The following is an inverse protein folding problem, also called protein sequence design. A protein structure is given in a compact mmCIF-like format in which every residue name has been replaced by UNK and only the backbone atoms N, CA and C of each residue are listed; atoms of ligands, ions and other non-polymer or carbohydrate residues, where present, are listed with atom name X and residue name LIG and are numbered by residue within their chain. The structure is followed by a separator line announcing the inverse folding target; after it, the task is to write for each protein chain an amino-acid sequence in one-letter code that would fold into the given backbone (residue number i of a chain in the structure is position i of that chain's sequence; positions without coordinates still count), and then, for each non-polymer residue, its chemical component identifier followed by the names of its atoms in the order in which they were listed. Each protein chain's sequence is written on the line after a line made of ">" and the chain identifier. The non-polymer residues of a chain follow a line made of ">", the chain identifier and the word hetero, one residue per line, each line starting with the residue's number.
data_IF_164326153331
#
_entry.id   IF_164326153331
#
_cell.length_a   1.000
_cell.length_b   1.000
_cell.length_c   1.000
_cell.angle_alpha   90.00
_cell.angle_beta   90.00
_cell.angle_gamma   90.00
#
_symmetry.space_group_name_H-M   'P 1'
#
loop_
_entity.id
_entity.type
_entity.pdbx_description
1 polymer ?
#
# COMPACT_ATOMS: atom_id res chain seq x y z
N UNK A 1 -18.09 -16.46 -15.00
CA UNK A 1 -17.49 -14.78 -15.69
C UNK A 1 -15.87 -14.51 -15.49
N UNK A 2 -15.45 -15.96 -14.94
CA UNK A 2 -13.71 -16.21 -15.03
C UNK A 2 -12.79 -15.79 -16.17
N UNK A 3 -13.67 -16.48 -17.43
CA UNK A 3 -13.23 -16.93 -18.33
C UNK A 3 -12.34 -15.54 -19.12
N UNK A 4 -13.28 -14.56 -19.17
CA UNK A 4 -12.73 -13.01 -19.79
C UNK A 4 -11.72 -12.60 -19.52
N UNK A 5 -11.06 -12.63 -18.43
CA UNK A 5 -10.07 -12.16 -17.76
C UNK A 5 -8.91 -12.62 -18.02
N UNK A 6 -9.20 -13.98 -17.89
CA UNK A 6 -7.35 -14.55 -18.69
C UNK A 6 -7.21 -14.62 -19.94
N UNK A 7 -8.07 -14.15 -20.81
CA UNK A 7 -7.69 -13.66 -22.02
C UNK A 7 -6.88 -12.14 -22.31
N UNK A 8 -7.47 -11.73 -21.35
CA UNK A 8 -7.09 -10.03 -21.48
C UNK A 8 -5.45 -9.77 -21.54
N UNK A 9 -5.33 -10.35 -20.65
CA UNK A 9 -3.75 -10.40 -19.74
C UNK A 9 -2.69 -11.07 -21.03
N UNK A 10 -3.07 -11.51 -22.02
CA UNK A 10 -1.90 -11.72 -23.06
C UNK A 10 -2.01 -11.72 -24.29
N UNK A 11 -2.87 -10.62 -24.62
CA UNK A 11 -2.91 -10.06 -26.03
C UNK A 11 -2.23 -8.43 -25.78
N UNK A 12 -1.27 -8.74 -26.45
CA UNK A 12 -0.34 -7.40 -26.62
C UNK A 12 -1.24 -5.83 -27.42
N UNK A 13 -2.24 -6.68 -28.20
CA UNK A 13 -2.71 -5.30 -28.81
C UNK A 13 -3.57 -4.51 -27.39
N UNK A 14 -3.76 -4.71 -26.50
CA UNK A 14 -3.88 -4.22 -25.08
C UNK A 14 -3.68 -2.86 -24.50
N UNK A 15 -1.76 -2.78 -25.13
CA UNK A 15 -0.78 -1.80 -24.30
C UNK A 15 -1.33 -0.79 -25.35
N UNK A 16 -1.74 0.61 -24.55
CA UNK A 16 -2.04 1.98 -25.09
C UNK A 16 -0.51 2.69 -24.89
N UNK A 17 0.56 1.90 -25.15
CA UNK A 17 1.69 2.73 -25.78
C UNK A 17 2.50 2.42 -26.94
N UNK A 18 3.33 3.13 -27.20
CA UNK A 18 4.29 2.67 -28.14
C UNK A 18 5.18 1.34 -28.40
N UNK A 19 5.60 0.24 -29.28
CA UNK A 19 6.00 -0.29 -29.23
C UNK A 19 7.63 -0.02 -28.86
N UNK A 20 8.04 0.78 -28.59
CA UNK A 20 9.42 1.19 -28.10
C UNK A 20 8.90 1.02 -26.39
N UNK A 21 7.92 1.55 -26.06
CA UNK A 21 7.46 1.58 -24.25
C UNK A 21 7.37 0.45 -24.13
N UNK A 22 6.52 -0.44 -25.34
CA UNK A 22 5.91 -1.90 -24.80
C UNK A 22 7.34 -2.52 -24.65
N UNK A 23 8.42 -2.44 -25.27
CA UNK A 23 9.96 -3.11 -25.50
C UNK A 23 10.50 -2.42 -23.99
N UNK A 24 10.33 -1.23 -23.61
CA UNK A 24 11.52 -0.60 -22.27
C UNK A 24 10.29 -1.75 -21.68
N UNK A 25 9.51 -1.56 -21.10
CA UNK A 25 8.75 -1.55 -20.22
C UNK A 25 8.49 -3.59 -19.87
N UNK A 26 8.90 -4.11 -20.83
CA UNK A 26 9.83 -6.12 -21.07
C UNK A 26 11.04 -5.36 -20.33
N UNK A 27 11.85 -4.60 -20.48
CA UNK A 27 13.21 -4.52 -20.31
C UNK A 27 13.15 -4.77 -18.79
N UNK A 28 12.12 -3.29 -18.39
CA UNK A 28 12.39 -3.18 -16.86
C UNK A 28 11.64 -4.26 -16.12
N UNK A 29 10.75 -4.80 -16.86
CA UNK A 29 10.04 -6.08 -15.81
C UNK A 29 11.35 -7.76 -16.33
N UNK A 30 12.16 -7.54 -16.70
CA UNK A 30 12.85 -8.43 -16.34
C UNK A 30 14.63 -7.89 -16.04
N UNK A 31 14.95 -6.86 -16.24
CA UNK A 31 16.10 -6.15 -15.64
C UNK A 31 15.77 -4.99 -14.19
N UNK A 32 14.70 -5.01 -14.10
CA UNK A 32 15.01 -3.89 -13.10
C UNK A 32 15.63 -3.40 -11.93
N UNK A 33 16.12 -4.53 -11.12
CA UNK A 33 16.94 -4.85 -10.63
C UNK A 33 18.79 -3.87 -10.71
N UNK A 34 19.15 -3.99 -12.16
CA UNK A 34 20.10 -3.19 -12.39
C UNK A 34 19.95 -1.64 -12.34
N UNK A 35 18.48 -1.26 -12.84
CA UNK A 35 18.75 0.64 -12.42
C UNK A 35 18.37 0.75 -10.85
N UNK A 36 17.78 -0.23 -10.03
CA UNK A 36 17.57 0.05 -8.79
C UNK A 36 18.71 -0.06 -7.73
N UNK A 37 19.99 -0.92 -8.05
CA UNK A 37 21.34 -1.49 -7.11
C UNK A 37 21.38 -0.56 -6.28
N UNK A 38 20.91 -0.36 -5.01
CA UNK A 38 21.35 0.14 -3.69
C UNK A 38 20.17 0.91 -3.32
N UNK A 39 19.17 1.23 -4.17
CA UNK A 39 18.29 2.34 -3.55
C UNK A 39 17.18 1.19 -2.48
N UNK A 40 16.11 2.11 -1.98
CA UNK A 40 15.30 1.96 -0.88
C UNK A 40 13.79 2.39 -1.33
N UNK A 41 13.19 1.50 -1.07
CA UNK A 41 12.01 1.59 -1.47
C UNK A 41 10.95 1.91 0.17
N UNK A 42 9.79 2.15 -0.01
CA UNK A 42 8.88 2.52 0.92
C UNK A 42 7.53 2.05 -0.08
N UNK A 43 6.93 1.13 0.24
CA UNK A 43 5.84 1.02 -0.36
C UNK A 43 4.55 1.23 0.80
N UNK A 44 3.72 2.47 0.57
CA UNK A 44 2.55 3.12 1.68
C UNK A 44 1.44 2.19 1.05
N UNK A 45 1.09 1.52 0.25
CA UNK A 45 -0.17 1.23 -0.14
C UNK A 45 0.09 -0.89 -0.53
N UNK A 46 -0.02 -1.75 0.20
CA UNK A 46 0.34 -2.98 0.02
C UNK A 46 -0.53 -4.01 1.03
N UNK A 47 -0.94 -5.06 0.52
CA UNK A 47 -1.55 -5.65 0.99
C UNK A 47 -1.04 -7.12 1.06
N UNK A 48 -0.21 -7.41 2.44
CA UNK A 48 0.62 -8.59 2.51
C UNK A 48 -0.38 -9.73 3.36
N UNK A 49 -1.45 -9.65 4.02
CA UNK A 49 -2.19 -10.07 4.36
C UNK A 49 -2.83 -11.78 3.08
N UNK A 50 -2.98 -11.05 1.84
CA UNK A 50 -3.15 -11.68 0.91
C UNK A 50 -1.53 -12.22 0.11
N UNK A 51 -0.71 -12.16 0.27
CA UNK A 51 0.37 -12.73 -0.65
C UNK A 51 1.06 -13.70 0.40
N UNK A 52 2.20 -14.03 -0.40
CA UNK A 52 3.24 -14.94 -0.17
C UNK A 52 4.45 -14.89 0.53
N UNK A 53 4.96 -15.87 1.40
CA UNK A 53 6.55 -15.73 1.80
C UNK A 53 7.45 -15.32 0.88
N UNK A 54 7.29 -15.94 -0.18
CA UNK A 54 8.32 -15.19 -1.52
C UNK A 54 8.05 -13.56 -2.12
N UNK A 55 6.97 -13.59 -2.27
CA UNK A 55 6.84 -11.89 -1.97
C UNK A 55 7.53 -11.17 -0.93
N UNK A 56 7.50 -11.43 0.36
CA UNK A 56 8.74 -10.87 0.92
C UNK A 56 10.10 -11.02 0.61
N UNK A 57 10.39 -12.07 0.10
CA UNK A 57 11.35 -12.11 -0.20
C UNK A 57 11.69 -11.83 -1.57
N UNK A 58 10.90 -11.11 -1.96
CA UNK A 58 11.53 -10.42 -3.24
C UNK A 58 11.01 -9.09 -3.32
N UNK A 59 10.74 -8.70 -2.08
CA UNK A 59 10.64 -7.23 -1.56
C UNK A 59 11.46 -6.66 -1.22
N UNK A 60 12.28 -7.50 -0.37
CA UNK A 60 13.42 -7.43 0.45
C UNK A 60 14.88 -7.39 -0.41
N UNK A 61 14.58 -8.15 -1.41
CA UNK A 61 15.66 -8.13 -2.28
C UNK A 61 16.33 -7.19 -3.22
N UNK A 62 14.71 -6.44 -3.49
CA UNK A 62 13.95 -5.42 -4.51
C UNK A 62 14.36 -3.91 -3.91
N UNK A 63 15.10 -4.25 -2.10
CA UNK A 63 14.95 -2.98 -1.94
C UNK A 63 13.94 -2.16 -1.37
N UNK A 64 12.74 -2.90 -1.35
CA UNK A 64 11.93 -2.40 -0.22
C UNK A 64 11.97 -2.97 1.07
N UNK A 65 12.01 -1.54 2.10
CA UNK A 65 12.53 -1.55 3.57
C UNK A 65 11.44 -1.38 4.32
N UNK A 66 10.13 -0.16 3.74
CA UNK A 66 9.19 -0.77 4.80
C UNK A 66 7.90 -0.88 3.79
N UNK A 67 6.88 -0.96 4.77
CA UNK A 67 5.30 -1.00 3.95
C UNK A 67 4.56 -0.26 4.61
N UNK A 68 3.27 -0.21 4.16
CA UNK A 68 2.19 0.02 5.22
C UNK A 68 0.86 -0.74 4.37
N UNK A 69 0.01 -1.70 4.86
CA UNK A 69 -0.94 -2.38 5.33
C UNK A 69 -2.19 -1.43 5.34
N UNK A 70 -2.97 -0.85 4.74
CA UNK A 70 -4.17 -0.15 4.84
C UNK A 70 -5.26 -1.51 4.92
N UNK A 71 -6.08 -1.44 6.04
CA UNK A 71 -7.46 -2.09 6.68
C UNK A 71 -8.29 -2.15 4.77
N UNK A 72 -8.42 -3.19 4.28
CA UNK A 72 -9.18 -3.35 3.39
C UNK A 72 -10.36 -4.53 3.45
N UNK A 73 -11.25 -4.52 2.57
CA UNK A 73 -12.90 -5.37 2.54
C UNK A 73 -12.09 -7.17 2.14
N UNK A 74 -10.79 -7.64 1.79
CA UNK A 74 -10.65 -8.75 2.00
C UNK A 74 -11.29 -9.52 0.36
N UNK A 75 -11.74 -8.74 -0.73
CA UNK A 75 -12.36 -9.50 -1.39
C UNK A 75 -13.62 -9.59 -1.24
N UNK A 76 -14.10 -10.17 -0.24
CA UNK A 76 -15.55 -10.48 -0.17
C UNK A 76 -16.18 -9.63 1.28
N UNK A 77 -17.15 -9.10 1.60
CA UNK A 77 -17.78 -8.79 2.60
C UNK A 77 -17.33 -9.45 3.90
N UNK A 78 -17.21 -8.66 4.75
CA UNK A 78 -17.24 -9.58 6.08
C UNK A 78 -18.78 -10.23 6.85
N UNK A 79 -19.03 -10.70 7.54
CA UNK A 79 -20.39 -11.16 7.94
C UNK A 79 -20.59 -11.14 9.53
N UNK A 80 -19.30 -10.61 10.38
CA UNK A 80 -19.52 -10.03 11.43
C UNK A 80 -18.70 -9.89 12.21
N UNK A 81 -18.66 -8.83 13.25
CA UNK A 81 -17.90 -8.25 13.93
C UNK A 81 -16.34 -9.13 14.91
N UNK A 82 -16.54 -10.00 14.72
CA UNK A 82 -15.54 -10.97 15.20
C UNK A 82 -14.30 -10.88 14.22
N UNK A 83 -14.78 -11.14 12.97
CA UNK A 83 -14.08 -11.26 11.49
C UNK A 83 -13.24 -9.71 11.08
N UNK A 84 -13.60 -8.52 11.68
CA UNK A 84 -13.26 -7.33 11.89
C UNK A 84 -11.96 -7.48 12.31
N UNK A 85 -12.81 -7.97 14.10
CA UNK A 85 -11.74 -8.33 15.24
C UNK A 85 -10.26 -8.96 14.96
N UNK A 86 -10.08 -10.06 14.23
CA UNK A 86 -9.49 -10.89 13.91
C UNK A 86 -8.74 -10.42 12.91
N UNK A 87 -9.16 -9.40 11.84
CA UNK A 87 -8.54 -8.79 10.80
C UNK A 87 -7.35 -7.79 11.69
N UNK A 88 -8.18 -6.85 12.16
CA UNK A 88 -7.24 -5.81 12.58
C UNK A 88 -6.24 -6.67 13.66
N UNK A 89 -6.47 -7.78 14.52
CA UNK A 89 -5.08 -7.78 15.43
C UNK A 89 -4.30 -8.40 14.43
N UNK A 90 -4.89 -9.32 13.03
CA UNK A 90 -3.45 -9.80 12.67
C UNK A 90 -2.40 -8.71 12.04
N UNK A 91 -3.43 -7.40 11.50
CA UNK A 91 -3.31 -6.04 10.88
C UNK A 91 -1.95 -5.45 11.76
N UNK A 92 -2.07 -5.31 13.42
CA UNK A 92 -0.78 -4.69 14.32
C UNK A 92 0.20 -6.05 14.85
N UNK A 93 -0.55 -7.20 14.58
CA UNK A 93 0.47 -8.05 15.02
C UNK A 93 0.81 -9.41 14.22
N UNK A 94 0.41 -10.03 14.11
CA UNK A 94 1.03 -11.24 13.01
C UNK A 94 1.79 -10.79 11.36
N UNK A 95 1.10 -9.52 11.04
CA UNK A 95 1.81 -9.36 9.93
C UNK A 95 3.28 -8.40 10.03
N UNK A 96 2.99 -7.83 11.22
CA UNK A 96 4.10 -6.85 11.23
C UNK A 96 5.11 -8.03 11.96
N UNK A 97 5.11 -8.85 12.98
CA UNK A 97 5.90 -10.20 13.44
C UNK A 97 6.43 -10.86 11.75
N UNK A 98 5.64 -11.24 10.92
CA UNK A 98 6.01 -12.22 9.47
C UNK A 98 6.84 -11.29 8.68
N UNK A 99 6.35 -9.98 8.81
CA UNK A 99 7.23 -9.03 7.76
C UNK A 99 8.61 -8.96 8.54
N UNK A 100 8.90 -8.37 10.00
CA UNK A 100 9.88 -8.81 10.60
C UNK A 100 11.05 -9.58 10.51
N UNK A 101 10.56 -11.08 10.29
CA UNK A 101 11.54 -12.27 9.81
C UNK A 101 12.30 -12.00 8.68
N UNK A 102 12.08 -11.15 7.68
CA UNK A 102 12.42 -10.75 6.16
C UNK A 102 13.63 -9.22 6.08
N UNK A 103 13.46 -8.38 7.49
CA UNK A 103 13.72 -7.38 7.92
C UNK A 103 13.06 -6.10 7.30
N UNK A 104 11.98 -6.20 6.89
CA UNK A 104 10.76 -5.05 6.28
C UNK A 104 9.96 -4.58 7.69
N UNK A 105 10.14 -3.48 7.72
CA UNK A 105 9.09 -2.67 8.49
C UNK A 105 7.63 -3.22 8.18
N UNK A 106 6.69 -3.07 9.11
CA UNK A 106 5.47 -3.37 8.33
C UNK A 106 4.55 -2.79 9.54
N UNK A 107 3.79 -1.44 8.58
CA UNK A 107 3.08 -0.44 9.58
C UNK A 107 1.69 -1.15 8.83
N UNK A 108 0.63 -0.24 9.53
CA UNK A 108 -0.56 -0.65 9.12
C UNK A 108 -1.48 0.91 9.04
N UNK A 109 -2.62 1.07 8.51
CA UNK A 109 -3.79 1.87 8.91
C UNK A 109 -4.84 1.02 8.77
N UNK A 110 -5.91 1.46 10.25
CA UNK A 110 -6.88 1.10 10.27
C UNK A 110 -8.32 1.67 10.01
N UNK A 111 -9.49 1.37 9.40
CA UNK A 111 -10.30 1.92 9.25
C UNK A 111 -11.31 0.97 8.65
N UNK A 112 -12.59 1.12 8.45
CA UNK A 112 -13.80 0.47 7.70
C UNK A 112 -14.06 0.79 6.50
N UNK A 113 -13.36 -0.06 5.48
CA UNK A 113 -13.55 0.31 3.99
C UNK A 113 -14.82 0.52 3.40
N UNK A 114 -14.93 1.60 2.16
CA UNK A 114 -15.74 2.24 2.03
C UNK A 114 -17.06 1.35 1.69
N UNK A 115 -16.81 -0.07 0.96
CA UNK A 115 -17.26 -1.09 0.74
C UNK A 115 -18.09 -1.93 1.74
N UNK A 116 -17.77 -1.77 2.74
CA UNK A 116 -18.00 -2.39 4.03
C UNK A 116 -18.91 -1.68 4.81
N UNK A 117 -18.74 -0.45 4.61
CA UNK A 117 -19.17 0.59 5.31
C UNK A 117 -20.96 0.68 4.65
N UNK A 118 -21.53 -0.01 3.42
CA UNK A 118 -22.79 -0.21 2.94
C UNK A 118 -23.52 -1.01 4.15
N UNK A 119 -22.96 -1.78 4.89
CA UNK A 119 -23.75 -2.85 5.63
C UNK A 119 -23.77 -2.27 7.18
N UNK A 120 -24.88 -1.38 7.35
CA UNK A 120 -24.56 -0.27 7.63
C UNK A 120 -24.79 -0.55 9.55
N UNK A 121 -25.48 -1.87 10.14
CA UNK A 121 -25.65 -2.68 11.02
C UNK A 121 -24.14 -2.89 11.91
N UNK A 122 -23.59 -3.73 10.82
CA UNK A 122 -22.24 -4.12 11.08
C UNK A 122 -21.25 -3.01 10.92
N UNK A 123 -21.32 -1.78 10.38
CA UNK A 123 -20.45 -0.82 10.47
C UNK A 123 -20.30 0.30 11.93
N UNK A 124 -21.70 -0.03 12.01
CA UNK A 124 -21.81 1.01 13.68
C UNK A 124 -21.18 0.07 14.69
N UNK A 125 -21.00 -1.41 14.61
CA UNK A 125 -20.65 -2.13 15.54
C UNK A 125 -18.60 -1.90 15.51
N UNK A 126 -18.46 -1.50 14.15
CA UNK A 126 -17.32 -1.74 13.54
C UNK A 126 -16.64 -0.34 14.51
N UNK A 127 -17.34 0.92 13.62
CA UNK A 127 -17.11 1.97 14.64
C UNK A 127 -16.67 2.03 16.05
N UNK A 128 -17.40 1.18 16.97
CA UNK A 128 -17.66 1.32 18.32
C UNK A 128 -15.70 0.83 18.68
N UNK A 129 -15.30 -0.08 17.94
CA UNK A 129 -13.79 -1.13 18.18
C UNK A 129 -13.14 -0.47 17.25
N UNK A 130 -13.26 0.57 16.58
CA UNK A 130 -11.79 1.28 15.32
C UNK A 130 -10.90 1.89 16.62
N UNK A 131 -11.29 2.31 17.47
CA UNK A 131 -10.40 3.19 18.43
C UNK A 131 -9.56 2.23 19.35
N UNK A 132 -10.07 1.02 19.87
CA UNK A 132 -8.96 -0.15 20.46
C UNK A 132 -8.11 -0.13 19.88
N UNK A 133 -7.92 -0.15 18.14
CA UNK A 133 -6.80 0.02 17.33
C UNK A 133 -6.11 0.75 17.10
N UNK A 134 -6.68 1.91 16.60
CA UNK A 134 -5.59 3.33 16.50
C UNK A 134 -4.66 3.48 16.80
N UNK A 135 -4.54 3.48 18.63
CA UNK A 135 -3.32 3.53 19.07
C UNK A 135 -2.15 2.49 19.51
N UNK A 136 -2.64 1.21 18.87
CA UNK A 136 -1.66 0.10 18.77
C UNK A 136 -0.45 0.68 18.51
N UNK A 137 1.27 0.06 18.55
CA UNK A 137 1.92 0.37 18.08
C UNK A 137 2.32 -0.20 16.54
N UNK A 138 3.25 0.77 15.60
CA UNK A 138 2.88 0.42 14.03
C UNK A 138 1.85 0.83 13.24
N UNK A 139 0.19 1.36 14.29
CA UNK A 139 -0.93 2.20 13.39
C UNK A 139 -0.05 3.82 13.11
N UNK A 140 0.35 3.77 11.75
CA UNK A 140 0.16 5.30 11.24
C UNK A 140 -0.77 6.23 10.27
N UNK A 141 -1.90 5.63 10.44
CA UNK A 141 -3.28 6.36 9.90
C UNK A 141 -4.28 5.91 9.91
N UNK A 142 -5.75 6.18 9.83
CA UNK A 142 -6.47 5.88 9.61
C UNK A 142 -7.33 5.91 8.38
N UNK A 143 -7.23 4.04 7.67
CA UNK A 143 -7.58 4.02 6.54
C UNK A 143 -7.67 2.30 5.95
N UNK A 144 -7.95 1.75 4.84
CA UNK A 144 -8.41 2.73 3.70
C UNK A 144 -10.04 3.53 4.06
N UNK A 145 -10.19 4.51 3.78
CA UNK A 145 -11.75 5.14 4.10
C UNK A 145 -11.51 5.76 2.50
N UNK A 146 -13.03 6.27 2.58
CA UNK A 146 -13.40 6.73 1.54
C UNK A 146 -14.38 6.90 0.63
N UNK A 147 -14.53 6.33 -0.91
CA UNK A 147 -15.81 6.26 -1.45
C UNK A 147 -15.07 4.77 -2.30
N UNK A 148 -16.33 3.77 -2.54
CA UNK A 148 -16.32 3.32 -4.02
C UNK A 148 -17.76 3.31 -4.98
N UNK A 149 -18.58 3.03 -4.48
CA UNK A 149 -20.01 3.60 -5.15
C UNK A 149 -21.23 5.10 -4.89
N UNK A 150 -19.83 5.80 -3.75
CA UNK A 150 -20.58 7.43 -3.63
C UNK A 150 -21.80 7.04 -2.62
N UNK A 151 -21.90 6.20 -1.80
CA UNK A 151 -23.20 6.25 -1.03
C UNK A 151 -23.46 7.08 0.11
N UNK A 152 -24.23 7.94 0.48
CA UNK A 152 -25.16 8.32 1.64
C UNK A 152 -24.14 7.26 2.94
N UNK A 153 -24.36 5.84 2.96
CA UNK A 153 -23.94 5.74 4.13
C UNK A 153 -21.98 5.21 3.87
N UNK A 154 -21.26 5.12 3.09
CA UNK A 154 -20.13 5.70 2.86
C UNK A 154 -19.72 7.12 3.01
N UNK A 155 -20.51 7.83 2.83
CA UNK A 155 -19.85 9.14 3.50
C UNK A 155 -20.26 9.39 4.76
N UNK A 156 -21.56 8.93 5.48
CA UNK A 156 -21.78 8.81 6.59
C UNK A 156 -20.42 8.09 7.91
N UNK A 157 -20.03 7.03 6.80
CA UNK A 157 -18.80 6.34 7.94
C UNK A 157 -17.36 6.55 7.61
N UNK A 158 -17.44 7.57 6.55
CA UNK A 158 -15.93 8.29 6.13
C UNK A 158 -15.79 9.68 6.96
N UNK A 159 -17.02 10.35 7.30
CA UNK A 159 -17.30 11.76 8.14
C UNK A 159 -16.58 10.98 9.39
N UNK A 160 -17.09 10.11 10.37
CA UNK A 160 -17.46 9.48 11.80
C UNK A 160 -15.87 9.35 11.64
N UNK A 161 -14.83 8.18 11.10
CA UNK A 161 -13.71 8.07 10.74
C UNK A 161 -12.51 9.49 10.35
N UNK A 162 -13.22 10.12 9.96
CA UNK A 162 -11.84 11.48 9.95
C UNK A 162 -12.09 12.60 11.37
N UNK A 163 -13.61 12.36 11.74
CA UNK A 163 -13.30 12.56 13.02
C UNK A 163 -12.47 11.88 14.29
N UNK A 164 -12.45 10.54 14.24
CA UNK A 164 -11.32 9.67 14.81
C UNK A 164 -10.08 9.94 14.65
N UNK A 165 -9.55 10.04 13.29
CA UNK A 165 -8.21 10.68 13.06
C UNK A 165 -8.10 11.93 13.58
N UNK A 166 -8.61 12.77 14.27
CA UNK A 166 -7.97 14.46 14.43
C UNK A 166 -7.94 13.86 16.11
N UNK A 167 -9.22 13.13 16.42
CA UNK A 167 -9.03 12.50 17.77
C UNK A 167 -7.80 12.15 18.73
N UNK A 168 -7.23 11.02 16.90
CA UNK A 168 -6.27 10.45 17.28
C UNK A 168 -4.97 10.80 17.01
N UNK A 169 -5.01 12.31 16.31
CA UNK A 169 -3.57 12.88 15.75
C UNK A 169 -3.25 12.17 14.20
N UNK A 170 -4.16 11.09 13.73
CA UNK A 170 -3.34 10.30 12.46
C UNK A 170 -3.29 10.64 11.22
N UNK A 171 -2.83 10.81 10.60
CA UNK A 171 -2.82 10.59 8.82
C UNK A 171 -4.08 10.07 8.71
N UNK A 172 -4.83 10.29 7.58
CA UNK A 172 -5.95 9.72 6.86
C UNK A 172 -5.36 9.06 5.05
N UNK A 173 -5.89 7.96 5.19
CA UNK A 173 -5.04 7.13 3.68
C UNK A 173 -6.61 7.21 3.23
N UNK A 174 -7.09 7.68 2.09
CA UNK A 174 -8.51 8.42 1.64
C UNK A 174 -9.16 7.07 0.04
N UNK A 175 -9.34 5.96 0.25
CA UNK A 175 -9.44 5.24 -1.06
C UNK A 175 -10.13 6.02 -2.06
N UNK A 176 -10.32 6.38 -3.05
CA UNK A 176 -10.86 7.12 -4.31
C UNK A 176 -11.65 6.57 -5.44
N UNK A 177 -13.17 6.43 -5.65
CA UNK A 177 -13.73 5.42 -6.22
C UNK A 177 -13.28 5.23 -7.98
N UNK A 178 -13.47 3.75 -8.21
CA UNK A 178 -12.84 3.78 -9.74
C UNK A 178 -13.71 4.14 -10.88
N UNK A 179 -15.33 4.80 -10.38
CA UNK A 179 -16.21 4.99 -11.03
C UNK A 179 -16.08 6.51 -11.11
N UNK A 180 -16.88 7.61 -11.64
CA UNK A 180 -16.80 9.15 -11.19
C UNK A 180 -15.70 9.23 -10.79
N UNK A 181 -14.69 9.35 -11.06
CA UNK A 181 -13.56 8.63 -10.45
C UNK A 181 -13.04 10.75 -10.00
N UNK A 182 -12.90 11.55 -10.24
CA UNK A 182 -12.88 13.29 -10.18
C UNK A 182 -13.96 13.35 -9.28
N UNK A 183 -15.15 13.15 -9.63
CA UNK A 183 -16.17 13.90 -9.00
C UNK A 183 -15.85 12.70 -7.43
N UNK A 184 -15.50 11.87 -6.66
CA UNK A 184 -15.67 11.09 -6.21
C UNK A 184 -14.10 11.65 -5.09
N UNK A 185 -13.16 11.79 -6.05
CA UNK A 185 -12.38 12.48 -5.31
C UNK A 185 -11.92 14.34 -4.60
N UNK A 186 -13.13 14.94 -5.43
CA UNK A 186 -13.33 16.15 -5.07
C UNK A 186 -14.19 16.19 -3.32
N UNK A 187 -14.77 15.08 -3.74
CA UNK A 187 -15.73 15.02 -2.58
C UNK A 187 -15.24 14.56 -1.63
N UNK A 188 -14.26 13.64 -1.63
CA UNK A 188 -13.48 13.33 -0.14
C UNK A 188 -12.71 14.52 0.16
N UNK A 189 -11.93 15.05 -0.91
CA UNK A 189 -11.21 16.51 -0.14
C UNK A 189 -12.18 17.12 0.48
N UNK A 190 -13.02 17.78 -0.37
CA UNK A 190 -13.89 18.69 0.09
C UNK A 190 -14.60 18.30 1.69
N UNK A 191 -15.04 16.68 1.65
CA UNK A 191 -15.47 16.87 3.46
C UNK A 191 -14.15 16.72 3.94
N UNK A 192 -12.95 16.41 3.57
CA UNK A 192 -11.87 16.54 5.05
C UNK A 192 -11.61 18.18 5.30
N UNK A 193 -11.79 18.84 4.20
CA UNK A 193 -11.57 20.20 4.23
C UNK A 193 -12.67 20.68 5.46
N UNK A 194 -14.02 20.18 5.32
CA UNK A 194 -15.12 20.74 5.89
C UNK A 194 -15.09 20.22 7.36
N UNK A 195 -14.18 19.02 7.79
CA UNK A 195 -14.26 18.58 9.47
C UNK A 195 -12.79 19.02 9.47
N UNK A 196 -11.93 20.21 9.09
CA UNK A 196 -10.94 20.57 8.97
C UNK A 196 -9.35 20.32 9.11
N UNK A 197 -9.81 19.09 8.94
CA UNK A 197 -8.02 18.53 8.97
C UNK A 197 -7.34 19.21 7.42
N UNK A 198 -5.95 19.13 8.29
CA UNK A 198 -5.58 19.80 7.15
C UNK A 198 -4.82 18.64 6.41
N UNK A 199 -4.70 19.40 4.98
CA UNK A 199 -4.42 18.73 3.98
C UNK A 199 -2.98 17.73 4.03
N UNK A 200 -1.80 18.34 4.57
CA UNK A 200 -0.78 17.41 4.36
C UNK A 200 -1.09 16.37 5.45
N UNK A 201 -1.93 16.17 5.94
CA UNK A 201 -2.37 14.85 6.73
C UNK A 201 -3.31 14.02 6.23
N UNK A 202 -3.22 14.08 5.05
CA UNK A 202 -4.38 13.43 3.85
C UNK A 202 -3.79 12.66 2.74
N UNK A 203 -3.88 11.58 2.96
CA UNK A 203 -3.41 10.68 1.83
C UNK A 203 -4.50 10.88 0.76
N UNK A 204 -5.05 11.34 -0.49
CA UNK A 204 -5.35 10.99 -1.66
C UNK A 204 -5.22 9.44 -2.60
N UNK A 205 -5.45 8.95 -2.42
CA UNK A 205 -4.78 7.38 -2.74
C UNK A 205 -5.78 7.20 -4.51
N UNK A 206 -4.75 6.37 -5.05
CA UNK A 206 -5.16 5.78 -7.08
C UNK A 206 -5.70 6.99 -7.75
N UNK A 207 -4.54 7.84 -7.13
CA UNK A 207 -4.94 8.91 -8.37
C UNK A 207 -4.98 8.13 -9.33
N UNK A 208 -5.38 9.35 -10.98
CA UNK A 208 -4.93 9.57 -12.54
C UNK A 208 -4.90 10.93 -13.15
N UNK A 209 -4.64 10.97 -14.03
CA UNK A 209 -4.29 12.50 -15.14
C UNK A 209 -6.00 13.38 -14.27
N UNK A 210 -6.84 12.66 -13.98
CA UNK A 210 -8.14 13.88 -14.02
C UNK A 210 -7.73 14.08 -12.48
N UNK A 211 -7.50 13.57 -11.52
CA UNK A 211 -7.40 14.01 -10.52
C UNK A 211 -6.37 14.72 -9.42
N UNK A 212 -4.63 14.52 -9.83
CA UNK A 212 -3.57 14.92 -9.79
C UNK A 212 -3.69 16.13 -9.81
N UNK A 213 -4.11 17.09 -10.42
CA UNK A 213 -3.79 18.91 -10.30
C UNK A 213 -4.47 19.17 -8.82
N UNK A 214 -6.02 18.60 -9.10
CA UNK A 214 -6.73 19.46 -7.84
C UNK A 214 -6.16 18.98 -6.71
N UNK A 215 -5.62 17.90 -6.66
CA UNK A 215 -5.30 17.28 -5.41
C UNK A 215 -4.01 17.91 -4.99
N UNK A 216 -3.02 18.07 -5.55
CA UNK A 216 -1.88 19.14 -5.22
C UNK A 216 -1.96 20.19 -5.15
N UNK A 217 -2.73 20.63 -5.83
CA UNK A 217 -3.32 22.45 -5.75
C UNK A 217 -3.73 23.12 -3.85
N UNK A 218 -4.48 21.66 -4.02
CA UNK A 218 -5.06 21.95 -2.51
C UNK A 218 -4.33 21.47 -1.19
N UNK A 219 -2.91 21.22 -1.38
CA UNK A 219 -2.38 20.66 -0.60
C UNK A 219 -2.33 19.27 -0.20
N UNK A 220 -2.86 18.40 -0.63
CA UNK A 220 -3.20 17.12 -0.27
C UNK A 220 -1.51 16.51 -1.02
N UNK A 221 -1.55 14.91 -0.10
CA UNK A 221 -0.44 14.20 -0.99
C UNK A 221 -1.81 13.42 -2.30
N UNK A 222 -0.48 13.05 -3.42
CA UNK A 222 -1.28 12.01 -4.38
C UNK A 222 -0.48 10.84 -4.29
N UNK A 223 -1.63 9.79 -4.21
CA UNK A 223 -0.73 8.28 -3.72
C UNK A 223 -1.55 7.71 -5.37
N UNK A 224 -0.07 7.35 -5.74
CA UNK A 224 -0.45 6.66 -7.25
C UNK A 224 -0.47 5.13 -7.07
N UNK A 225 -1.15 4.36 -7.75
CA UNK A 225 -1.11 2.73 -7.48
C UNK A 225 -0.86 2.17 -9.42
N UNK A 226 -0.18 1.62 -9.01
CA UNK A 226 0.24 0.83 -10.08
C UNK A 226 -0.12 -0.24 -10.20
N UNK A 227 -1.38 -0.63 -11.13
CA UNK A 227 -1.71 -1.74 -11.32
C UNK A 227 -2.64 -1.35 -12.40
N UNK A 228 -2.19 -1.52 -13.26
CA UNK A 228 -1.89 -2.08 -14.94
C UNK A 228 -3.46 -2.45 -15.68
N UNK A 229 -4.10 -3.08 -15.07
CA UNK A 229 -5.56 -3.88 -15.63
C UNK A 229 -6.80 -2.40 -14.66
N UNK A 230 -6.67 -2.34 -13.81
CA UNK A 230 -7.54 -1.24 -13.17
C UNK A 230 -7.32 0.12 -12.90
N UNK A 231 -6.17 0.47 -12.84
CA UNK A 231 -5.87 2.00 -12.12
C UNK A 231 -4.70 2.47 -13.16
N UNK A 232 -3.19 2.38 -12.88
CA UNK A 232 -2.33 2.98 -13.85
C UNK A 232 -1.10 2.66 -14.19
N UNK A 233 -0.56 2.61 -15.03
CA UNK A 233 0.23 1.73 -15.12
C UNK A 233 2.18 2.48 -15.14
N UNK A 234 2.98 1.83 -15.52
CA UNK A 234 4.64 2.50 -14.74
C UNK A 234 4.47 3.44 -15.89
N UNK A 235 4.47 3.22 -16.85
CA UNK A 235 4.69 4.72 -18.51
C UNK A 235 3.93 5.80 -17.87
N UNK A 236 2.57 5.58 -17.55
CA UNK A 236 1.86 6.95 -17.17
C UNK A 236 2.43 7.43 -16.32
N UNK A 237 2.63 6.62 -14.73
CA UNK A 237 3.32 7.04 -13.91
C UNK A 237 4.87 8.01 -14.21
N UNK A 238 5.18 7.66 -15.19
CA UNK A 238 6.57 8.50 -15.17
C UNK A 238 6.38 10.08 -15.83
N UNK A 239 4.87 9.88 -16.51
CA UNK A 239 4.60 11.18 -17.34
C UNK A 239 3.88 11.80 -16.43
N UNK A 240 3.04 11.52 -15.55
CA UNK A 240 3.17 12.18 -14.12
C UNK A 240 4.28 12.69 -13.58
N UNK A 241 5.23 12.05 -13.44
CA UNK A 241 6.20 12.84 -12.74
C UNK A 241 6.58 14.05 -13.25
N UNK A 242 7.12 13.65 -14.68
CA UNK A 242 7.45 15.07 -15.51
C UNK A 242 6.74 15.55 -15.93
N UNK A 243 5.43 16.00 -15.73
CA UNK A 243 4.60 17.22 -15.81
C UNK A 243 4.83 17.55 -14.34
N UNK A 244 4.05 16.82 -13.28
CA UNK A 244 3.64 17.74 -11.67
C UNK A 244 5.02 17.80 -11.27
N UNK A 245 5.98 17.12 -10.99
CA UNK A 245 7.40 16.97 -10.38
C UNK A 245 6.83 16.27 -9.91
N UNK A 246 8.25 15.80 -8.52
CA UNK A 246 8.42 14.70 -7.34
C UNK A 246 7.05 15.13 -6.37
N UNK A 247 7.53 16.72 -6.00
CA UNK A 247 6.97 17.00 -4.37
C UNK A 247 5.18 16.43 -4.39
N UNK A 248 5.00 15.93 -3.15
CA UNK A 248 3.52 15.11 -2.34
C UNK A 248 3.06 14.05 -3.34
N UNK A 249 3.94 13.67 -4.60
CA UNK A 249 3.82 12.44 -5.24
C UNK A 249 4.03 11.05 -4.51
N UNK A 250 3.61 9.89 -4.32
CA UNK A 250 4.22 8.62 -4.00
C UNK A 250 3.28 7.43 -5.22
N UNK A 251 4.13 6.78 -4.85
CA UNK A 251 3.73 5.58 -5.71
C UNK A 251 3.70 4.14 -4.77
N UNK A 252 2.55 3.62 -5.02
CA UNK A 252 2.35 2.23 -4.26
C UNK A 252 1.87 1.22 -5.27
N UNK A 253 2.30 -0.48 -4.88
CA UNK A 253 1.71 -1.11 -5.62
C UNK A 253 0.07 -1.51 -5.12
N UNK A 254 -0.45 -1.39 -4.27
CA UNK A 254 -1.34 -1.82 -3.93
C UNK A 254 -1.75 -2.93 -3.86
N UNK A 255 -0.89 -3.88 -4.00
CA UNK A 255 -0.77 -5.70 -4.45
C UNK A 255 -1.36 -6.22 -3.57
N UNK A 256 -2.22 -7.02 -4.23
CA UNK A 256 -3.79 -7.74 -3.49
C UNK A 256 -3.05 -9.36 -4.00
N UNK A 257 -4.32 -10.25 -3.55
CA UNK A 257 -4.88 -11.53 -4.06
C UNK A 257 -4.98 -11.58 -5.90
N UNK A 258 -5.47 -10.11 -6.22
CA UNK A 258 -5.59 -9.77 -7.81
C UNK A 258 -4.46 -10.44 -9.17
N UNK A 259 -4.54 -9.61 -9.74
CA UNK A 259 -3.60 -9.82 -10.99
C UNK A 259 -2.63 -8.25 -10.67
N UNK A 260 -1.83 -8.90 -9.76
CA UNK A 260 -0.87 -7.17 -8.85
C UNK A 260 0.44 -8.10 -9.20
N UNK A 261 1.39 -6.58 -9.11
CA UNK A 261 2.62 -6.81 -9.20
C UNK A 261 3.27 -6.29 -7.79
N UNK A 262 3.59 -6.98 -6.36
CA UNK A 262 4.07 -6.53 -5.44
C UNK A 262 5.04 -5.69 -5.29
N UNK A 263 5.94 -6.09 -6.61
CA UNK A 263 7.54 -5.35 -6.85
C UNK A 263 7.01 -4.13 -7.87
N UNK A 264 6.18 -3.75 -7.82
CA UNK A 264 5.52 -2.40 -8.68
C UNK A 264 6.16 -1.07 -8.60
N UNK A 265 6.50 -0.81 -7.20
CA UNK A 265 7.54 0.21 -6.95
C UNK A 265 8.88 0.54 -6.98
N UNK A 266 9.57 -0.56 -7.12
CA UNK A 266 10.96 -0.58 -7.55
C UNK A 266 11.08 -0.75 -9.25
N UNK A 267 10.23 -1.71 -9.67
CA UNK A 267 9.75 -1.38 -11.16
C UNK A 267 9.75 -0.06 -11.71
N UNK A 268 8.69 0.48 -11.24
CA UNK A 268 8.39 2.12 -11.66
C UNK A 268 9.64 3.00 -11.42
N UNK A 269 10.22 3.23 -10.32
CA UNK A 269 12.06 3.65 -10.02
C UNK A 269 12.85 3.08 -11.31
N UNK A 270 13.17 2.04 -11.56
CA UNK A 270 13.33 1.53 -12.71
C UNK A 270 13.30 2.31 -14.19
N UNK A 271 11.90 1.78 -14.43
CA UNK A 271 11.94 2.83 -15.44
C UNK A 271 11.77 4.68 -15.54
N UNK A 272 11.66 4.80 -14.34
CA UNK A 272 11.57 6.67 -14.45
C UNK A 272 13.28 6.43 -14.54
N UNK A 273 14.22 6.10 -13.81
CA UNK A 273 15.54 5.83 -14.07
C UNK A 273 15.94 6.39 -15.86
N UNK A 274 15.28 5.20 -16.79
CA UNK A 274 15.54 4.53 -17.86
C UNK A 274 14.90 5.92 -18.61
N UNK A 275 13.35 6.74 -18.18
CA UNK A 275 13.18 7.76 -18.91
C UNK A 275 13.79 9.00 -18.42
N UNK A 276 14.86 9.18 -17.79
CA UNK A 276 15.91 10.37 -17.17
C UNK A 276 14.93 11.00 -16.28
N UNK A 277 14.51 10.78 -15.25
CA UNK A 277 14.05 11.76 -13.80
C UNK A 277 14.80 10.91 -12.80
N UNK A 278 15.92 12.21 -12.02
CA UNK A 278 16.53 12.27 -11.34
C UNK A 278 16.71 11.37 -10.34
N UNK A 279 17.65 10.77 -9.83
CA UNK A 279 17.67 9.88 -8.79
C UNK A 279 16.95 10.50 -7.14
N UNK A 280 17.03 11.92 -7.20
CA UNK A 280 16.59 12.73 -5.93
C UNK A 280 14.78 12.20 -5.87
N UNK A 281 14.17 12.55 -7.38
CA UNK A 281 12.70 12.37 -7.71
C UNK A 281 12.37 11.52 -7.77
N UNK A 282 13.06 10.48 -8.01
CA UNK A 282 12.85 8.89 -7.90
C UNK A 282 12.91 8.80 -6.32
N UNK A 283 14.00 9.11 -5.56
CA UNK A 283 13.97 8.80 -3.68
C UNK A 283 12.84 9.43 -3.40
N UNK A 284 12.26 10.69 -3.66
CA UNK A 284 10.91 11.62 -3.42
C UNK A 284 10.09 10.61 -3.59
N UNK A 285 9.26 9.95 -4.47
CA UNK A 285 8.02 9.16 -5.00
C UNK A 285 8.05 8.29 -4.43
N UNK A 286 9.09 7.49 -4.08
CA UNK A 286 9.41 6.15 -4.04
C UNK A 286 9.71 5.57 -2.69
N UNK A 287 10.21 6.61 -1.79
CA UNK A 287 10.41 6.34 -0.52
C UNK A 287 10.32 7.36 0.80
N UNK A 288 10.79 8.83 0.07
CA UNK A 288 10.80 10.08 1.42
C UNK A 288 9.24 10.39 1.33
N UNK A 289 8.29 10.68 0.63
CA UNK A 289 7.26 11.08 0.54
C UNK A 289 6.38 10.38 1.31
N UNK A 290 6.41 9.19 1.39
CA UNK A 290 5.97 8.24 2.43
C UNK A 290 5.77 7.99 3.64
N UNK A 291 6.89 8.25 3.97
CA UNK A 291 7.59 8.92 5.31
C UNK A 291 7.30 9.95 5.62
N UNK A 292 7.54 11.05 5.13
CA UNK A 292 7.02 12.79 5.49
C UNK A 292 5.79 12.20 5.40
N UNK A 293 4.33 11.92 4.61
CA UNK A 293 3.28 11.83 4.96
C UNK A 293 2.57 10.93 5.95
N UNK A 294 3.29 9.84 6.42
CA UNK A 294 2.84 9.30 7.44
C UNK A 294 3.87 9.29 8.60
N UNK A 295 4.65 9.80 9.08
CA UNK A 295 5.80 10.21 9.92
C UNK A 295 5.23 11.03 10.83
N UNK A 296 3.98 11.72 10.30
CA UNK A 296 3.11 12.74 11.17
C UNK A 296 2.46 11.71 12.22
N UNK A 297 2.60 10.77 12.08
CA UNK A 297 1.56 9.93 13.01
C UNK A 297 2.52 9.48 14.49
N UNK A 298 3.69 9.93 14.73
CA UNK A 298 4.71 9.92 15.54
C UNK A 298 5.74 8.36 15.31
N UNK A 299 4.68 7.19 14.72
CA UNK A 299 5.12 6.19 14.71
C UNK A 299 5.99 5.34 14.01
N UNK A 300 6.94 6.35 13.07
CA UNK A 300 8.25 6.47 12.28
C UNK A 300 8.60 6.87 12.46
N UNK A 301 9.61 5.67 12.76
CA UNK A 301 11.41 5.72 12.82
C UNK A 301 12.25 5.34 11.47
N UNK A 302 12.68 6.21 11.15
CA UNK A 302 13.36 5.65 10.26
C UNK A 302 14.91 5.09 10.56
N UNK A 303 15.02 5.22 11.44
CA UNK A 303 16.72 4.58 12.13
C UNK A 303 16.01 2.98 11.99
N UNK A 304 14.67 2.42 12.19
CA UNK A 304 14.16 0.72 12.03
C UNK A 304 14.45 0.29 10.84
N UNK A 305 14.57 0.59 9.60
CA UNK A 305 14.61 0.55 8.56
C UNK A 305 15.83 0.82 7.66
N UNK A 306 16.36 1.69 8.13
CA UNK A 306 17.89 2.64 7.51
C UNK A 306 18.88 1.75 8.07
N UNK A 307 19.18 0.68 8.98
CA UNK A 307 19.85 -0.43 9.74
C UNK A 307 19.06 -1.51 9.81
N UNK A 308 19.19 -1.90 8.47
CA UNK A 308 18.26 -3.57 8.45
C UNK A 308 18.90 -4.63 9.27
N UNK A 309 17.97 -5.40 10.63
CA UNK A 309 18.63 -6.05 11.35
C UNK A 309 18.29 -7.06 10.61
N UNK A 310 19.87 -8.05 10.39
CA UNK A 310 19.58 -9.08 9.84
C UNK A 310 19.23 -10.62 10.72
N UNK A 311 17.77 -10.46 10.38
CA UNK A 311 17.15 -11.66 11.42
C UNK A 311 17.88 -13.11 10.86
N UNK A 312 18.43 -14.06 11.76
CA UNK A 312 19.09 -15.39 11.31
C UNK A 312 17.74 -16.20 11.66
N UNK A 313 17.36 -16.26 11.09
CA UNK A 313 15.78 -17.48 10.85
C UNK A 313 16.54 -18.93 11.35
N UNK A 314 17.76 -19.10 11.62
CA UNK A 314 18.00 -20.44 12.62
C UNK A 314 17.88 -20.02 13.81
N UNK A 315 18.41 -19.21 14.48
CA UNK A 315 18.17 -18.86 15.75
C UNK A 315 16.42 -19.08 16.50
N UNK A 316 15.68 -19.07 15.49
CA UNK A 316 14.15 -18.77 15.83
C UNK A 316 13.60 -20.44 16.32
N UNK A 317 14.76 -20.98 15.41
CA UNK A 317 14.17 -22.98 16.03
C UNK A 317 14.81 -23.28 17.54
N UNK A 318 15.93 -22.59 18.12
CA UNK A 318 16.65 -22.32 19.52
C UNK A 318 15.50 -22.69 20.06
N UNK A 319 14.95 -23.34 21.32
CA UNK A 319 14.07 -23.74 22.43
C UNK A 319 12.68 -23.60 21.40
N UNK A 320 12.72 -24.03 20.53
CA UNK A 320 11.55 -24.90 20.38
C UNK A 320 10.76 -26.00 20.85
N UNK A 321 9.54 -25.52 21.52
CA UNK A 321 8.99 -26.78 22.33
C UNK A 321 8.13 -27.57 21.32
N UNK A 322 7.61 -26.83 20.25
CA UNK A 322 6.65 -27.28 19.56
C UNK A 322 6.89 -28.70 18.85
N UNK A 323 8.35 -28.66 18.77
CA UNK A 323 8.60 -30.03 18.15
C UNK A 323 8.41 -31.38 19.51
N UNK A 324 7.56 -32.20 19.08
CA UNK A 324 6.99 -33.34 19.58
C UNK A 324 8.59 -34.11 20.02
N UNK A 325 8.88 -34.77 21.12
CA UNK A 325 10.26 -36.07 20.98
C UNK A 325 11.26 -35.14 21.46
N UNK A 326 11.54 -34.13 21.51
CA UNK A 326 12.97 -33.16 22.06
C UNK A 326 14.15 -33.25 20.73
N UNK A 327 13.37 -33.65 19.17
CA UNK A 327 14.15 -33.72 18.19
C UNK A 327 15.01 -31.86 17.91
N UNK A 328 16.14 -32.23 17.74
CA UNK A 328 16.46 -30.69 17.36
C UNK A 328 16.07 -30.59 16.04
N UNK A 329 15.45 -29.50 15.34
CA UNK A 329 15.38 -29.13 14.15
C UNK A 329 16.54 -29.60 13.08
N UNK A 330 16.46 -30.22 12.30
CA UNK A 330 17.51 -30.37 11.48
C UNK A 330 17.29 -29.61 10.16
N UNK A 331 18.22 -28.30 10.11
CA UNK A 331 17.65 -27.57 9.16
C UNK A 331 18.91 -27.63 7.92
N UNK A 332 17.97 -28.06 6.80
CA UNK A 332 19.00 -28.30 6.12
C UNK A 332 19.40 -26.94 5.33
N UNK A 333 20.19 -26.56 5.43
CA UNK A 333 20.74 -25.22 4.63
C UNK A 333 20.74 -25.21 3.28
N UNK A 334 20.70 -26.09 2.71
CA UNK A 334 20.67 -26.31 1.21
C UNK A 334 19.20 -26.60 0.58
N UNK A 335 18.20 -27.24 1.61
CA UNK A 335 16.77 -26.77 1.20
C UNK A 335 16.16 -25.04 1.45
N UNK A 336 16.75 -24.50 2.30
CA UNK A 336 16.01 -23.05 2.23
C UNK A 336 17.05 -22.19 1.01
N UNK A 337 18.08 -23.02 0.33
CA UNK A 337 18.21 -21.67 -0.93
C UNK A 337 16.82 -22.14 -2.47
N UNK A 338 16.13 -21.57 -2.54
CA UNK A 338 15.06 -21.28 -3.33
C UNK A 338 15.78 -20.81 -4.59
N UNK A 339 16.05 -21.21 -5.40
CA UNK A 339 17.07 -20.89 -6.55
C UNK A 339 15.69 -20.16 -7.64
#
# INVERSE_FOLDING_TARGET
>A
MCQKHSEISQNPSHFEGTAEELVTSKTVQANYADYTKGMKFFDPHIHMTSRTTDDYTALIDAGVVAIIEPAFWLGQPRTGLASFKDYFSSLVGWERFRSSQFGIKHYCTIGLNSREANNEALAEQVMEILPLFLYKEGVVGVGEIGFDDQTAAEEKYYRLQLELSKEAGLPVQVHTPHRDKKKGTELSMAIALEHGIDPSMVIIDHNNEETVESVLDKGFWAAFTIYPFTKMGNERMVEIVKKYGSERIMVNSAADWGISDPLAVPKTAALMKIKGISDEDIRLVTYQNAIDAFAQSGQINVADFETPQVIDQSLKFNGNTVLRGGQIPRIDKNSLIIS
#
